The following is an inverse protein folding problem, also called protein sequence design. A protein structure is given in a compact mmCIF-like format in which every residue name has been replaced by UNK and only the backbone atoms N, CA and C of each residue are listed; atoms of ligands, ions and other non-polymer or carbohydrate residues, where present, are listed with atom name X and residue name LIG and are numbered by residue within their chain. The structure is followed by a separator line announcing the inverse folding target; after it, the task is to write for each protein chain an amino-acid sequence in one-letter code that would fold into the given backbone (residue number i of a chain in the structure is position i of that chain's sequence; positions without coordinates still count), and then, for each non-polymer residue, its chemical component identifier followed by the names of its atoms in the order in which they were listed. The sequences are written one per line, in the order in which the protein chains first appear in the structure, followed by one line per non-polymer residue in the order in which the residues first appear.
data_IF_557091469992
#
_entry.id   IF_557091469992
#
_cell.length_a   1.000
_cell.length_b   1.000
_cell.length_c   1.000
_cell.angle_alpha   90.00
_cell.angle_beta   90.00
_cell.angle_gamma   90.00
#
_symmetry.space_group_name_H-M   'P 1'
#
loop_
_entity.id
_entity.type
_entity.pdbx_description
1 polymer ?
#
# COMPACT_ATOMS: atom_id res chain seq x y z
N UNK A 1 65.21 45.50 -30.00
CA UNK A 1 64.72 44.26 -29.50
C UNK A 1 63.67 44.25 -28.54
N UNK A 2 62.73 43.65 -28.88
CA UNK A 2 61.24 44.08 -28.39
C UNK A 2 60.57 42.34 -27.82
N UNK A 3 60.77 41.71 -26.89
CA UNK A 3 60.63 41.03 -26.53
C UNK A 3 59.35 40.68 -26.08
N UNK A 4 58.21 40.10 -26.68
CA UNK A 4 56.79 39.78 -26.42
C UNK A 4 56.60 39.04 -25.41
N UNK A 5 55.97 38.90 -24.25
CA UNK A 5 55.92 38.19 -23.36
C UNK A 5 54.19 37.76 -24.04
N UNK A 6 54.34 36.18 -23.97
CA UNK A 6 53.32 35.60 -24.02
C UNK A 6 52.56 35.33 -22.79
N UNK A 7 51.04 35.68 -22.54
CA UNK A 7 50.69 34.92 -21.27
C UNK A 7 49.96 34.03 -21.66
N UNK A 8 49.81 32.65 -21.32
CA UNK A 8 49.08 31.83 -21.21
C UNK A 8 47.82 31.42 -19.69
N UNK A 9 46.61 31.87 -20.63
CA UNK A 9 45.86 31.57 -19.50
C UNK A 9 45.51 30.24 -19.23
N UNK A 10 45.26 30.02 -17.98
CA UNK A 10 44.82 28.52 -17.42
C UNK A 10 43.53 28.77 -17.26
N UNK A 11 42.66 27.78 -17.79
CA UNK A 11 41.35 27.79 -17.46
C UNK A 11 41.05 26.56 -16.62
N UNK A 12 40.71 26.75 -15.27
CA UNK A 12 40.88 25.74 -14.24
C UNK A 12 39.12 25.29 -14.28
N UNK A 13 38.57 24.11 -15.09
CA UNK A 13 37.82 23.73 -15.02
C UNK A 13 36.97 23.34 -13.43
N UNK A 14 35.87 24.17 -12.98
CA UNK A 14 35.50 23.40 -12.33
C UNK A 14 34.49 22.43 -12.17
N UNK A 15 35.04 21.68 -12.04
CA UNK A 15 33.74 20.15 -12.05
C UNK A 15 32.83 20.09 -10.87
N UNK A 16 31.69 20.21 -10.84
CA UNK A 16 30.52 20.37 -10.29
C UNK A 16 30.11 18.44 -9.62
N UNK A 17 30.52 18.49 -8.53
CA UNK A 17 30.68 17.24 -8.32
C UNK A 17 29.11 17.43 -7.52
N UNK A 18 28.05 16.86 -8.59
CA UNK A 18 26.75 16.30 -8.11
C UNK A 18 26.74 15.57 -6.85
N UNK A 19 26.01 15.93 -6.08
CA UNK A 19 25.79 15.56 -4.79
C UNK A 19 25.17 14.00 -4.58
N UNK A 20 25.98 12.93 -3.90
CA UNK A 20 25.70 11.54 -4.25
C UNK A 20 24.80 11.87 -3.15
N UNK A 21 23.79 11.10 -3.57
CA UNK A 21 22.40 10.71 -2.62
C UNK A 21 22.66 9.65 -1.84
N UNK A 22 22.92 9.76 -0.38
CA UNK A 22 23.39 8.75 0.57
C UNK A 22 22.19 7.66 0.77
N UNK A 23 21.85 6.21 0.26
CA UNK A 23 21.50 5.26 0.50
C UNK A 23 21.05 5.35 1.64
N UNK A 24 19.96 5.62 1.92
CA UNK A 24 19.44 5.20 3.95
C UNK A 24 19.84 3.73 3.87
N UNK A 25 19.75 2.79 4.76
CA UNK A 25 20.36 1.68 4.63
C UNK A 25 19.46 1.59 6.41
N UNK A 26 18.58 0.44 6.35
CA UNK A 26 18.00 -0.53 7.85
C UNK A 26 18.58 -1.60 8.10
N UNK A 27 19.81 -2.19 8.32
CA UNK A 27 19.82 -3.27 8.58
C UNK A 27 20.05 -4.28 7.17
N UNK A 28 19.16 -5.06 7.57
CA UNK A 28 18.81 -6.16 6.31
C UNK A 28 17.94 -5.70 5.38
N UNK A 29 18.16 -4.31 4.81
CA UNK A 29 17.51 -3.49 3.55
C UNK A 29 18.44 -2.37 3.55
N UNK A 30 18.53 -2.05 2.41
CA UNK A 30 19.01 -0.51 1.46
C UNK A 30 17.65 -0.05 0.80
N UNK A 31 17.97 0.89 0.39
CA UNK A 31 17.14 1.55 -0.82
C UNK A 31 18.28 1.86 -1.90
N UNK A 32 17.69 1.08 -3.25
CA UNK A 32 18.00 0.79 -4.37
C UNK A 32 17.51 1.78 -5.59
N UNK A 33 16.34 2.10 -5.38
CA UNK A 33 16.03 3.13 -6.21
C UNK A 33 14.83 3.96 -5.60
N UNK A 34 14.60 5.15 -6.43
CA UNK A 34 13.71 6.71 -5.79
C UNK A 34 13.27 6.40 -7.52
N UNK A 35 11.74 6.39 -7.52
CA UNK A 35 11.44 6.87 -8.87
C UNK A 35 10.42 7.79 -8.81
N UNK A 36 10.56 9.05 -9.72
CA UNK A 36 9.41 10.16 -9.58
C UNK A 36 8.24 9.61 -10.11
N UNK A 37 6.85 10.01 -9.32
CA UNK A 37 5.75 9.48 -10.16
C UNK A 37 5.43 10.82 -10.55
N UNK A 38 5.55 12.22 -10.18
CA UNK A 38 5.14 13.59 -10.71
C UNK A 38 4.12 14.09 -10.15
N UNK A 39 3.49 14.71 -10.57
CA UNK A 39 2.25 15.29 -10.20
C UNK A 39 1.12 14.14 -10.30
N UNK A 40 -0.89 14.09 -9.82
CA UNK A 40 -1.11 14.82 -8.71
C UNK A 40 -0.05 14.69 -7.32
N UNK A 41 -0.42 15.52 -6.40
CA UNK A 41 0.06 15.66 -4.83
C UNK A 41 -0.46 14.57 -4.67
N UNK A 42 -1.22 13.41 -4.58
CA UNK A 42 -1.83 12.15 -3.84
C UNK A 42 -1.42 11.33 -4.34
N UNK A 43 -1.41 10.18 -3.56
CA UNK A 43 -1.09 9.12 -3.86
C UNK A 43 -1.94 8.15 -2.21
N UNK A 44 -2.18 6.44 -2.76
CA UNK A 44 -2.77 5.91 -1.49
C UNK A 44 -2.17 4.52 -1.57
N UNK A 45 -2.84 3.20 -1.72
CA UNK A 45 -2.59 1.88 -1.43
C UNK A 45 -1.51 1.40 -2.77
N UNK A 46 -0.52 0.43 -2.60
CA UNK A 46 0.16 0.07 -3.08
C UNK A 46 -0.04 -1.71 -3.22
N UNK A 47 -0.06 -2.08 -4.59
CA UNK A 47 -0.28 -3.55 -4.86
C UNK A 47 0.89 -4.19 -5.20
N UNK A 48 1.60 -4.77 -5.19
CA UNK A 48 2.35 -6.15 -5.70
C UNK A 48 1.11 -6.80 -6.97
N UNK A 49 1.68 -7.04 -7.26
CA UNK A 49 1.00 -8.83 -8.55
C UNK A 49 1.92 -9.50 -8.80
N UNK A 50 1.99 -10.72 -8.38
CA UNK A 50 3.39 -11.81 -8.42
C UNK A 50 3.56 -12.16 -9.42
N UNK A 51 2.22 -12.32 -10.33
CA UNK A 51 1.73 -13.30 -11.47
C UNK A 51 2.89 -11.95 -12.51
N UNK A 52 2.61 -11.11 -12.74
CA UNK A 52 3.27 -10.34 -13.72
C UNK A 52 4.40 -9.49 -13.30
N UNK A 53 5.05 -9.43 -12.23
CA UNK A 53 6.14 -8.53 -11.19
C UNK A 53 5.41 -6.99 -11.17
N UNK A 54 4.19 -6.38 -11.79
CA UNK A 54 3.94 -5.34 -11.36
C UNK A 54 3.60 -4.43 -10.04
N UNK A 55 3.61 -3.55 -10.17
CA UNK A 55 3.39 -3.12 -8.91
C UNK A 55 2.73 -1.75 -9.24
N UNK A 56 1.42 -1.73 -8.91
CA UNK A 56 0.39 -0.67 -8.56
C UNK A 56 0.05 -0.08 -7.89
N UNK A 57 0.05 1.51 -7.77
CA UNK A 57 0.53 2.84 -6.57
C UNK A 57 -0.82 3.57 -7.33
N UNK A 58 -1.53 3.82 -6.61
CA UNK A 58 -2.41 4.50 -6.64
C UNK A 58 -2.07 6.30 -6.32
N UNK A 59 -2.26 6.84 -7.26
CA UNK A 59 -1.66 8.13 -7.49
C UNK A 59 -2.47 9.14 -7.75
N UNK A 60 -3.38 9.58 -6.96
CA UNK A 60 -4.35 10.67 -7.60
C UNK A 60 -5.32 10.60 -8.28
N UNK A 61 -5.65 11.04 -9.58
CA UNK A 61 -6.55 10.62 -10.55
C UNK A 61 -6.19 9.72 -11.87
N UNK A 62 -5.15 8.63 -11.44
CA UNK A 62 -4.65 7.66 -11.81
C UNK A 62 -4.32 6.20 -10.85
N UNK A 63 -3.76 5.08 -11.85
CA UNK A 63 -2.38 3.86 -11.25
C UNK A 63 -1.98 4.32 -11.86
N UNK A 64 -0.58 4.85 -11.13
CA UNK A 64 0.70 4.21 -11.92
C UNK A 64 1.43 2.62 -11.70
N UNK A 65 2.04 1.87 -13.01
CA UNK A 65 2.24 1.07 -13.11
C UNK A 65 3.62 0.70 -13.10
N UNK A 66 4.27 -0.07 -12.48
CA UNK A 66 6.04 -0.20 -12.17
C UNK A 66 6.32 -2.05 -12.35
N UNK A 67 7.32 -1.90 -13.14
CA UNK A 67 7.58 -3.33 -13.11
C UNK A 67 8.98 -3.42 -11.94
N UNK A 68 8.16 -4.53 -11.20
CA UNK A 68 9.68 -4.52 -10.11
C UNK A 68 10.81 -5.26 -10.05
N UNK A 69 11.43 -5.48 -11.86
CA UNK A 69 13.05 -6.25 -12.00
C UNK A 69 13.02 -5.08 -12.65
N UNK A 70 12.60 -4.13 -13.45
CA UNK A 70 13.18 -3.09 -13.69
C UNK A 70 13.49 -1.76 -12.84
N UNK A 71 12.22 -1.57 -11.87
CA UNK A 71 12.18 -0.90 -11.03
C UNK A 71 11.81 1.05 -12.08
N UNK A 72 11.17 0.37 -13.10
CA UNK A 72 11.08 1.58 -14.05
C UNK A 72 9.23 1.91 -13.94
N UNK A 73 8.21 3.01 -14.56
CA UNK A 73 6.89 2.96 -15.00
C UNK A 73 6.87 2.51 -16.11
N UNK A 74 6.39 1.39 -16.36
CA UNK A 74 5.73 0.94 -17.78
C UNK A 74 4.48 1.35 -17.94
N UNK A 75 3.69 2.18 -17.58
CA UNK A 75 2.50 2.49 -17.53
C UNK A 75 1.55 2.86 -16.84
N UNK A 76 0.37 3.79 -16.87
CA UNK A 76 -0.52 4.09 -16.01
C UNK A 76 -2.00 4.14 -16.37
N UNK A 77 -2.78 4.07 -15.73
CA UNK A 77 -4.36 3.78 -16.00
C UNK A 77 -5.08 4.72 -15.54
N UNK A 78 -5.45 5.64 -16.69
CA UNK A 78 -6.05 7.19 -16.30
C UNK A 78 -7.49 6.91 -16.21
N UNK A 79 -7.89 8.46 -15.90
CA UNK A 79 -9.63 8.25 -15.93
C UNK A 79 -10.02 8.30 -14.57
N UNK A 80 -9.82 8.94 -13.59
CA UNK A 80 -10.05 8.58 -12.28
C UNK A 80 -10.21 9.77 -12.07
N UNK A 81 -10.92 11.23 -11.93
CA UNK A 81 -10.48 12.43 -11.64
C UNK A 81 -11.07 12.66 -10.08
N UNK A 82 -11.96 11.70 -9.77
CA UNK A 82 -12.16 11.71 -7.94
C UNK A 82 -11.57 10.76 -7.27
N UNK A 83 -10.39 10.85 -7.90
CA UNK A 83 -9.66 10.16 -7.02
C UNK A 83 -9.49 8.51 -6.88
N UNK A 84 -8.12 7.91 -7.10
CA UNK A 84 -7.82 6.51 -6.37
C UNK A 84 -7.10 6.14 -4.70
N UNK A 85 -7.72 4.88 -4.79
CA UNK A 85 -7.33 4.89 -3.23
C UNK A 85 -7.05 3.03 -3.58
N UNK A 86 -7.81 1.86 -3.63
CA UNK A 86 -7.58 0.92 -3.54
C UNK A 86 -7.31 0.22 -5.11
N UNK A 87 -6.74 -1.24 -4.72
CA UNK A 87 -6.13 -1.57 -5.73
C UNK A 87 -6.63 -2.93 -6.18
N UNK A 88 -7.44 -3.74 -6.59
CA UNK A 88 -7.86 -5.31 -6.81
C UNK A 88 -7.17 -6.07 -7.92
N UNK A 89 -6.80 -6.90 -7.97
CA UNK A 89 -6.29 -8.09 -9.27
C UNK A 89 -6.96 -9.19 -9.54
N UNK A 90 -8.16 -9.20 -10.33
CA UNK A 90 -8.17 -10.20 -10.67
C UNK A 90 -7.62 -10.94 -12.14
N UNK A 91 -6.98 -11.95 -11.63
CA UNK A 91 -5.76 -12.82 -12.75
C UNK A 91 -6.73 -13.65 -13.58
N UNK A 92 -7.72 -14.00 -13.06
CA UNK A 92 -8.50 -15.04 -13.51
C UNK A 92 -9.20 -14.52 -14.52
N UNK A 93 -9.47 -13.17 -14.81
CA UNK A 93 -10.66 -12.32 -15.93
C UNK A 93 -9.78 -11.31 -16.31
N UNK A 94 -8.14 -11.58 -16.44
CA UNK A 94 -7.36 -10.57 -16.82
C UNK A 94 -7.58 -8.73 -16.43
N UNK A 95 -8.50 -8.79 -15.65
CA UNK A 95 -8.47 -7.71 -14.72
C UNK A 95 -8.20 -6.81 -13.52
N UNK A 96 -7.76 -5.70 -13.63
CA UNK A 96 -7.64 -4.75 -12.59
C UNK A 96 -8.84 -3.86 -12.00
N UNK A 97 -8.97 -3.86 -10.42
CA UNK A 97 -9.38 -3.37 -10.36
C UNK A 97 -9.43 -1.93 -9.49
N UNK A 98 -10.22 -0.47 -9.51
CA UNK A 98 -9.47 0.58 -8.84
C UNK A 98 -11.25 1.58 -8.48
N UNK A 99 -11.04 2.63 -7.59
CA UNK A 99 -11.90 3.46 -7.40
C UNK A 99 -11.88 4.62 -8.43
N UNK A 100 -12.67 5.54 -8.13
CA UNK A 100 -13.00 6.78 -8.76
C UNK A 100 -13.68 7.30 -7.38
N UNK A 101 -13.77 7.83 -6.23
CA UNK A 101 -14.13 8.02 -5.00
C UNK A 101 -15.04 8.40 -4.70
N UNK A 102 -14.46 9.74 -5.23
CA UNK A 102 -15.42 10.89 -5.24
C UNK A 102 -16.67 10.84 -6.06
N UNK A 103 -16.73 9.88 -7.12
CA UNK A 103 -17.79 9.88 -7.45
C UNK A 103 -18.83 8.65 -7.28
N UNK A 104 -18.20 7.84 -6.47
CA UNK A 104 -18.40 6.49 -6.02
C UNK A 104 -18.65 5.22 -6.89
N UNK A 105 -17.49 5.16 -7.77
CA UNK A 105 -17.71 3.81 -9.01
C UNK A 105 -16.30 3.31 -8.71
N UNK A 106 -16.39 2.15 -8.78
CA UNK A 106 -15.50 0.79 -9.12
C UNK A 106 -14.98 0.72 -10.06
N UNK A 107 -13.86 1.27 -11.18
CA UNK A 107 -13.10 1.17 -12.06
C UNK A 107 -12.72 0.23 -12.95
N UNK A 108 -12.97 -1.00 -13.77
CA UNK A 108 -12.60 -2.26 -14.25
C UNK A 108 -11.70 -1.38 -15.28
N UNK A 109 -10.26 -1.95 -15.30
CA UNK A 109 -9.48 -1.97 -16.37
C UNK A 109 -8.59 -3.62 -16.68
N UNK A 110 -8.19 -3.47 -18.38
CA UNK A 110 -7.46 -4.73 -18.70
C UNK A 110 -6.15 -4.54 -18.20
N UNK A 111 -5.84 -5.64 -17.77
CA UNK A 111 -4.17 -5.74 -16.67
C UNK A 111 -3.24 -5.67 -18.61
N UNK A 112 -3.29 -5.91 -19.46
CA UNK A 112 -2.53 -5.52 -20.22
C UNK A 112 -2.06 -4.64 -20.98
N UNK A 113 -3.23 -4.08 -21.59
CA UNK A 113 -3.72 -2.61 -22.21
C UNK A 113 -3.56 -1.40 -21.48
N UNK A 114 -3.54 -1.37 -19.92
CA UNK A 114 -3.97 -0.63 -18.71
C UNK A 114 -5.24 0.25 -19.62
N UNK A 115 -6.21 0.03 -19.72
CA UNK A 115 -7.14 0.63 -20.22
C UNK A 115 -8.97 0.00 -19.51
N UNK A 116 -9.30 1.64 -18.97
CA UNK A 116 -10.29 1.19 -18.41
C UNK A 116 -11.47 0.47 -19.38
N UNK A 117 -12.03 -0.26 -18.97
CA UNK A 117 -12.98 -1.12 -19.59
C UNK A 117 -14.69 -0.80 -18.96
N UNK A 118 -14.31 -1.06 -17.70
CA UNK A 118 -16.16 -0.77 -16.99
C UNK A 118 -16.13 -0.01 -15.73
N UNK A 119 -17.33 1.16 -15.75
CA UNK A 119 -17.38 1.88 -14.62
C UNK A 119 -18.20 0.94 -13.92
N UNK A 120 -18.51 0.65 -12.74
CA UNK A 120 -19.80 -0.48 -11.89
C UNK A 120 -19.76 0.80 -10.23
N UNK A 121 -21.44 1.08 -10.40
CA UNK A 121 -21.97 1.97 -9.11
C UNK A 121 -20.76 1.19 -7.74
N UNK A 122 -20.60 2.02 -7.27
CA UNK A 122 -20.09 1.73 -5.76
C UNK A 122 -20.94 2.50 -4.62
N UNK A 123 -20.90 2.90 -3.53
CA UNK A 123 -21.37 3.76 -2.84
C UNK A 123 -19.75 4.62 -2.45
N UNK A 124 -20.31 6.11 -2.30
CA UNK A 124 -19.31 7.11 -1.76
C UNK A 124 -17.79 7.03 -1.16
N UNK A 125 -17.16 7.57 -1.41
CA UNK A 125 -15.87 7.01 -0.76
C UNK A 125 -15.37 5.75 -1.03
N UNK A 126 -15.34 4.36 -1.99
CA UNK A 126 -15.03 3.95 -2.49
C UNK A 126 -13.47 4.01 -2.17
N UNK A 127 -12.96 2.98 -1.63
CA UNK A 127 -11.75 2.83 -0.90
C UNK A 127 -10.83 1.66 -1.02
N UNK A 128 -10.49 0.73 -0.14
CA UNK A 128 -9.72 -0.58 -0.16
C UNK A 128 -10.47 -1.62 -0.76
N UNK A 129 -9.60 -2.65 -1.30
CA UNK A 129 -9.93 -3.60 -2.39
C UNK A 129 -9.55 -4.33 -2.07
N UNK A 130 -10.18 -5.96 -2.66
CA UNK A 130 -9.48 -7.34 -2.95
C UNK A 130 -10.13 -8.05 -3.75
N UNK A 131 -9.39 -8.91 -4.02
CA UNK A 131 -10.16 -9.83 -5.01
C UNK A 131 -9.87 -11.00 -4.34
N UNK A 132 -11.12 -11.77 -3.76
CA UNK A 132 -11.31 -12.99 -3.06
C UNK A 132 -10.64 -14.42 -3.72
N UNK A 133 -9.60 -15.05 -3.23
CA UNK A 133 -9.58 -15.85 -4.72
C UNK A 133 -9.97 -16.92 -4.53
N UNK A 134 -11.23 -17.37 -3.66
CA UNK A 134 -12.06 -18.72 -4.27
C UNK A 134 -12.95 -18.45 -4.67
N UNK A 135 -14.13 -17.32 -4.60
CA UNK A 135 -15.08 -17.14 -6.05
C UNK A 135 -14.94 -16.21 -6.99
N UNK A 136 -13.48 -15.28 -7.02
CA UNK A 136 -13.19 -14.75 -7.82
C UNK A 136 -13.96 -13.39 -7.44
N UNK A 137 -14.39 -12.61 -6.43
CA UNK A 137 -15.31 -11.94 -6.27
C UNK A 137 -14.49 -10.19 -5.88
N UNK A 138 -14.26 -9.14 -6.26
CA UNK A 138 -13.72 -8.48 -5.40
C UNK A 138 -14.83 -7.38 -4.84
N UNK A 139 -14.17 -7.58 -3.55
CA UNK A 139 -14.50 -6.67 -2.57
C UNK A 139 -14.23 -5.13 -2.16
N UNK A 140 -14.71 -4.10 -2.36
CA UNK A 140 -14.71 -2.72 -2.27
C UNK A 140 -15.11 -2.26 -0.87
N UNK A 141 -14.08 -1.70 0.08
CA UNK A 141 -14.78 -0.77 1.29
C UNK A 141 -15.12 0.50 0.67
N UNK A 142 -16.43 0.96 1.29
CA UNK A 142 -17.16 2.31 1.10
C UNK A 142 -16.73 2.79 2.46
N UNK A 143 -15.80 3.67 2.77
CA UNK A 143 -15.57 3.51 4.14
C UNK A 143 -16.48 4.30 5.17
N UNK A 144 -16.63 5.35 4.52
CA UNK A 144 -17.44 6.49 4.95
C UNK A 144 -19.18 5.81 5.40
N UNK A 145 -19.82 5.50 4.51
CA UNK A 145 -21.48 4.70 4.57
C UNK A 145 -21.15 3.77 5.20
N UNK A 146 -19.67 3.16 5.53
CA UNK A 146 -20.08 1.90 6.14
C UNK A 146 -21.13 1.09 5.59
N UNK A 147 -20.35 0.67 4.10
CA UNK A 147 -20.86 -0.70 3.07
C UNK A 147 -19.35 -0.96 2.69
N UNK A 148 -19.52 -2.28 2.62
CA UNK A 148 -18.80 -3.01 1.14
C UNK A 148 -19.54 -3.63 -0.18
N UNK A 149 -18.82 -3.40 -1.19
CA UNK A 149 -19.80 -3.28 -2.56
C UNK A 149 -19.02 -4.82 -2.79
N UNK A 150 -19.63 -5.52 -3.36
CA UNK A 150 -19.37 -6.95 -4.09
C UNK A 150 -19.94 -6.95 -5.41
N UNK A 151 -18.32 -7.20 -6.56
CA UNK A 151 -18.70 -7.28 -7.42
C UNK A 151 -18.22 -8.72 -8.04
N UNK A 152 -19.23 -9.05 -8.74
CA UNK A 152 -18.39 -10.40 -9.92
C UNK A 152 -17.72 -9.57 -10.97
N UNK A 153 -16.35 -9.97 -11.26
CA UNK A 153 -15.41 -9.51 -12.32
C UNK A 153 -16.11 -10.11 -13.60
N UNK A 154 -16.92 -11.20 -13.70
CA UNK A 154 -16.48 -11.48 -15.03
C UNK A 154 -18.05 -11.13 -15.85
N UNK A 155 -18.86 -10.24 -14.89
CA UNK A 155 -20.11 -9.70 -15.48
C UNK A 155 -19.81 -8.14 -15.06
N UNK A 156 -19.02 -7.51 -15.03
CA UNK A 156 -18.91 -5.93 -14.30
C UNK A 156 -19.65 -5.20 -13.46
N UNK A 157 -20.31 -6.43 -12.82
CA UNK A 157 -21.79 -6.03 -11.89
C UNK A 157 -21.32 -5.96 -10.70
N UNK A 158 -22.28 -5.19 -10.04
CA UNK A 158 -22.62 -5.71 -8.44
C UNK A 158 -23.56 -7.03 -8.01
N UNK A 159 -22.68 -7.47 -7.48
CA UNK A 159 -23.56 -9.28 -6.76
C UNK A 159 -24.49 -8.87 -5.12
N UNK A 160 -23.58 -7.84 -4.46
CA UNK A 160 -24.28 -7.95 -3.51
C UNK A 160 -23.52 -6.39 -2.81
N UNK A 161 -24.25 -5.74 -1.68
CA UNK A 161 -23.85 -4.78 -1.01
C UNK A 161 -24.31 -5.17 0.57
N UNK A 162 -23.09 -5.47 1.25
CA UNK A 162 -22.71 -5.75 2.46
C UNK A 162 -22.91 -4.25 3.48
N UNK A 163 -24.15 -4.11 4.20
CA UNK A 163 -24.16 -2.76 5.29
C UNK A 163 -23.65 -3.48 6.76
N UNK A 164 -22.54 -2.74 6.74
CA UNK A 164 -21.24 -2.87 8.19
C UNK A 164 -21.69 -2.14 9.15
N UNK A 165 -22.33 -1.05 8.82
CA UNK A 165 -23.13 0.44 9.83
C UNK A 165 -22.05 1.37 10.83
N UNK A 166 -20.66 1.08 10.09
CA UNK A 166 -19.42 1.61 10.87
C UNK A 166 -18.47 1.50 9.63
N UNK A 167 -17.11 3.22 9.67
CA UNK A 167 -16.46 2.93 9.42
C UNK A 167 -15.35 2.08 9.20
N UNK A 168 -15.03 1.40 7.86
CA UNK A 168 -13.96 0.66 7.50
C UNK A 168 -13.03 1.08 6.71
N UNK A 169 -11.71 0.31 6.92
CA UNK A 169 -10.49 0.82 5.79
C UNK A 169 -9.94 0.20 4.87
N UNK A 170 -8.88 -0.85 5.12
CA UNK A 170 -9.04 -2.01 4.56
C UNK A 170 -9.05 -3.17 4.93
N UNK A 171 -8.45 -4.06 3.90
CA UNK A 171 -9.03 -5.82 3.92
C UNK A 171 -7.94 -6.61 2.82
N UNK A 172 -8.34 -8.04 3.66
CA UNK A 172 -7.43 -9.12 3.39
C UNK A 172 -8.37 -10.17 3.00
N UNK A 173 -8.30 -11.26 2.11
CA UNK A 173 -9.12 -12.41 1.69
C UNK A 173 -8.39 -13.34 1.76
N UNK A 174 -8.83 -14.98 1.86
CA UNK A 174 -8.22 -15.92 2.37
C UNK A 174 -8.61 -16.84 1.39
N UNK A 175 -8.01 -18.03 0.89
CA UNK A 175 -8.62 -19.29 -0.03
C UNK A 175 -9.38 -19.51 0.80
N UNK A 176 -9.82 -20.26 2.08
CA UNK A 176 -11.18 -20.59 2.64
C UNK A 176 -12.06 -19.89 2.22
N UNK A 177 -12.29 -18.20 1.67
CA UNK A 177 -13.59 -17.82 1.37
C UNK A 177 -13.55 -16.73 2.40
N UNK A 178 -13.06 -16.57 3.16
CA UNK A 178 -12.89 -15.38 4.12
C UNK A 178 -12.40 -14.21 3.60
N UNK A 179 -13.03 -12.95 4.14
CA UNK A 179 -12.87 -11.43 3.99
C UNK A 179 -12.54 -10.87 5.32
N UNK A 180 -11.48 -10.38 5.32
CA UNK A 180 -11.16 -9.59 6.92
C UNK A 180 -11.00 -8.24 6.75
N UNK A 181 -12.18 -7.52 7.64
CA UNK A 181 -11.85 -6.19 7.23
C UNK A 181 -11.24 -5.35 8.16
N UNK A 182 -10.70 -4.13 8.56
CA UNK A 182 -10.22 -3.64 9.52
C UNK A 182 -11.55 -2.27 9.60
N UNK A 183 -12.57 -2.55 10.80
CA UNK A 183 -13.28 -1.86 11.63
C UNK A 183 -12.59 -0.54 12.50
N UNK A 184 -12.66 0.62 11.42
CA UNK A 184 -11.89 2.08 12.04
C UNK A 184 -12.64 2.39 13.32
N UNK A 185 -13.80 2.48 13.41
CA UNK A 185 -14.51 2.53 14.19
C UNK A 185 -15.08 2.26 15.76
N UNK A 186 -15.28 0.50 15.69
CA UNK A 186 -15.44 -0.40 16.47
C UNK A 186 -14.18 -0.54 16.56
N UNK A 187 -13.12 -0.92 16.99
CA UNK A 187 -12.02 -1.51 16.71
C UNK A 187 -12.22 -2.88 16.84
N UNK A 188 -12.21 -3.63 15.57
CA UNK A 188 -12.34 -4.70 15.63
C UNK A 188 -12.56 -5.19 13.56
N UNK A 189 -11.86 -5.98 13.90
CA UNK A 189 -12.21 -7.78 12.18
C UNK A 189 -13.69 -7.74 12.35
N UNK A 190 -13.70 -7.33 11.42
CA UNK A 190 -15.45 -7.75 10.31
C UNK A 190 -15.20 -9.03 9.62
N UNK A 191 -15.52 -10.20 10.08
CA UNK A 191 -15.50 -11.34 9.33
C UNK A 191 -16.38 -11.83 8.05
N UNK A 192 -16.47 -11.94 6.68
CA UNK A 192 -17.32 -12.10 5.48
C UNK A 192 -17.11 -13.29 5.37
N UNK A 193 -18.20 -14.16 4.60
CA UNK A 193 -17.82 -15.42 4.17
C UNK A 193 -18.11 -14.87 2.49
N UNK A 194 -17.14 -14.91 1.92
CA UNK A 194 -17.10 -14.32 0.32
C UNK A 194 -18.37 -14.87 -0.69
N UNK A 195 -18.80 -16.14 -0.18
CA UNK A 195 -19.51 -16.57 -1.34
C UNK A 195 -21.05 -16.28 -0.92
N UNK A 196 -21.37 -16.23 0.61
CA UNK A 196 -22.43 -16.00 0.85
C UNK A 196 -23.06 -14.11 1.30
N UNK A 197 -21.90 -13.26 0.68
CA UNK A 197 -21.71 -12.10 1.45
C UNK A 197 -22.37 -11.37 2.36
N UNK A 198 -21.79 -12.41 3.56
CA UNK A 198 -22.41 -12.41 4.85
C UNK A 198 -21.39 -12.09 5.87
N UNK A 199 -21.72 -11.14 7.01
CA UNK A 199 -20.93 -10.99 8.26
C UNK A 199 -20.75 -12.59 8.47
N UNK A 200 -20.21 -13.30 9.11
CA UNK A 200 -19.83 -14.12 9.79
C UNK A 200 -19.35 -14.03 11.54
N UNK A 201 -18.65 -12.98 11.91
CA UNK A 201 -18.28 -12.17 12.87
C UNK A 201 -17.72 -11.21 13.06
N UNK A 202 -17.68 -10.70 14.32
CA UNK A 202 -16.88 -9.43 14.27
C UNK A 202 -16.12 -9.84 15.82
N UNK A 203 -14.57 -9.13 15.78
CA UNK A 203 -13.06 -9.57 16.51
C UNK A 203 -12.62 -8.65 17.49
N UNK A 204 -13.60 -8.57 18.53
CA UNK A 204 -12.93 -7.31 19.38
C UNK A 204 -11.31 -7.32 19.16
N UNK A 205 -10.89 -6.05 19.17
CA UNK A 205 -9.55 -5.84 19.21
C UNK A 205 -9.45 -4.60 20.21
N UNK A 206 -9.40 -4.79 21.27
CA UNK A 206 -9.43 -3.21 22.22
C UNK A 206 -8.39 -2.65 22.37
N UNK A 207 -7.40 -3.02 22.07
CA UNK A 207 -6.06 -2.70 22.42
C UNK A 207 -5.34 -2.21 21.16
N UNK A 208 -6.07 -2.06 19.72
CA UNK A 208 -5.77 -1.46 18.64
C UNK A 208 -7.02 -0.29 18.43
N UNK A 209 -6.13 0.75 18.70
CA UNK A 209 -7.21 2.36 18.12
C UNK A 209 -6.57 2.26 16.59
N UNK A 210 -7.94 2.74 16.05
CA UNK A 210 -8.24 2.91 14.32
C UNK A 210 -7.94 1.85 13.89
N UNK A 211 -7.66 0.83 13.96
CA UNK A 211 -6.97 -0.37 12.51
C UNK A 211 -7.10 0.52 11.15
N UNK A 212 -6.30 0.42 10.31
CA UNK A 212 -6.26 0.67 9.17
C UNK A 212 -5.12 -0.56 8.35
N UNK A 213 -4.07 -0.15 8.13
CA UNK A 213 -3.59 -1.94 7.04
C UNK A 213 -3.39 -2.76 7.70
N UNK A 214 -4.07 -4.18 6.65
CA UNK A 214 -4.21 -5.74 7.23
C UNK A 214 -3.20 -6.18 5.97
N UNK A 215 -2.48 -7.28 6.85
CA UNK A 215 -2.35 -8.23 6.01
C UNK A 215 -2.48 -9.68 6.09
N UNK A 216 -2.01 -10.73 5.37
CA UNK A 216 -2.65 -11.84 5.47
C UNK A 216 -1.43 -13.34 5.47
N UNK A 217 -1.22 -13.72 6.59
CA UNK A 217 0.01 -15.18 6.19
C UNK A 217 -1.09 -16.16 6.01
N UNK A 218 -1.95 -16.50 5.32
CA UNK A 218 -2.62 -17.31 4.75
C UNK A 218 -2.46 -18.56 4.64
N UNK A 219 -0.85 -18.95 5.02
CA UNK A 219 -0.46 -20.03 5.17
C UNK A 219 -0.38 -20.88 6.57
N UNK A 220 -0.54 -19.64 7.50
CA UNK A 220 -0.42 -20.04 9.23
C UNK A 220 -1.72 -19.68 9.59
N UNK A 221 -2.83 -19.51 8.91
CA UNK A 221 -3.51 -18.15 9.20
C UNK A 221 -3.66 -17.46 10.14
N UNK A 222 -2.86 -16.22 9.90
CA UNK A 222 -2.44 -14.92 10.67
C UNK A 222 -2.25 -13.66 10.30
N UNK A 223 -3.46 -13.06 10.87
CA UNK A 223 -4.30 -12.01 10.07
C UNK A 223 -3.10 -10.87 10.77
N UNK A 224 -2.62 -10.01 9.85
CA UNK A 224 -1.73 -8.97 10.87
C UNK A 224 -2.31 -7.61 10.39
N UNK A 225 -2.84 -6.60 11.55
CA UNK A 225 -3.56 -5.78 11.58
C UNK A 225 -2.89 -4.12 12.23
N UNK A 226 -2.46 -3.41 11.27
CA UNK A 226 -1.79 -1.97 11.85
C UNK A 226 -2.60 -0.98 12.81
N UNK A 227 -2.44 -0.53 14.09
CA UNK A 227 -3.24 0.69 14.68
C UNK A 227 -2.37 1.94 14.98
N UNK A 228 -2.82 3.21 14.77
CA UNK A 228 -3.05 4.29 14.88
C UNK A 228 -1.95 4.42 16.01
N UNK A 229 -2.04 3.41 17.02
CA UNK A 229 -1.51 3.77 18.40
C UNK A 229 -0.57 3.09 18.63
N UNK A 230 0.02 3.14 17.86
CA UNK A 230 2.06 2.63 17.24
C UNK A 230 1.88 1.13 17.59
N UNK A 231 0.79 -0.22 17.53
CA UNK A 231 1.04 -1.37 17.65
C UNK A 231 0.56 -1.98 16.19
N UNK A 232 0.93 -3.43 16.10
CA UNK A 232 0.33 -4.29 15.22
C UNK A 232 0.11 -5.23 16.21
N UNK A 233 -1.58 -5.90 16.18
CA UNK A 233 -1.53 -6.70 16.40
C UNK A 233 -1.78 -8.10 15.58
N UNK A 234 -1.60 -9.15 16.12
CA UNK A 234 -1.64 -10.62 15.18
C UNK A 234 -2.92 -11.35 15.60
N UNK A 235 -3.65 -11.65 14.80
CA UNK A 235 -4.70 -12.48 15.12
C UNK A 235 -4.88 -13.90 14.56
N UNK A 236 -5.47 -14.98 15.17
CA UNK A 236 -5.52 -16.64 14.42
C UNK A 236 -7.05 -16.20 13.92
N UNK A 237 -6.51 -16.61 12.36
CA UNK A 237 -8.06 -16.14 11.85
C UNK A 237 -8.65 -17.82 12.34
N UNK A 238 -8.87 -18.80 12.42
CA UNK A 238 -9.52 -19.49 12.95
C UNK A 238 -10.58 -19.29 14.41
N UNK A 239 -10.18 -18.55 14.77
CA UNK A 239 -10.79 -18.19 15.99
C UNK A 239 -11.18 -17.15 16.40
N UNK A 240 -9.89 -15.58 15.72
CA UNK A 240 -10.15 -14.44 16.00
C UNK A 240 -9.03 -14.15 17.25
N UNK A 241 -8.89 -14.51 17.88
CA UNK A 241 -7.95 -14.42 19.22
C UNK A 241 -6.64 -14.07 18.64
N UNK A 242 -6.08 -12.70 19.54
CA UNK A 242 -4.88 -12.08 19.52
C UNK A 242 -3.75 -12.99 19.86
N UNK A 243 -2.78 -13.55 19.00
CA UNK A 243 -1.85 -14.28 19.57
C UNK A 243 -0.80 -13.49 19.82
N UNK A 244 -0.27 -12.43 19.06
CA UNK A 244 0.40 -11.45 19.34
C UNK A 244 0.13 -9.96 19.53
N UNK A 245 0.96 -8.94 19.73
CA UNK A 245 1.07 -8.05 19.95
C UNK A 245 2.69 -7.33 19.68
N UNK A 246 2.33 -6.48 18.30
CA UNK A 246 4.14 -6.14 18.19
C UNK A 246 4.13 -4.39 17.74
N UNK A 247 5.43 -3.80 18.48
CA UNK A 247 5.24 -2.56 18.71
C UNK A 247 6.02 -1.99 17.37
N UNK A 248 4.94 -1.14 16.80
CA UNK A 248 5.56 -0.29 15.48
C UNK A 248 5.47 1.43 15.68
N UNK A 249 6.09 1.71 14.55
CA UNK A 249 5.84 3.31 14.77
C UNK A 249 4.41 3.75 14.12
N UNK A 250 4.41 5.21 14.20
CA UNK A 250 3.51 6.23 14.50
C UNK A 250 2.78 6.43 12.57
N UNK A 251 1.66 6.30 13.01
CA UNK A 251 0.91 6.99 10.98
C UNK A 251 1.25 5.66 10.12
N UNK A 252 0.74 4.22 10.91
CA UNK A 252 0.34 2.89 9.99
C UNK A 252 -0.60 3.02 9.02
N UNK A 253 -0.84 2.76 7.78
CA UNK A 253 -1.66 3.09 6.91
C UNK A 253 -1.88 1.55 6.30
N UNK A 254 -0.59 0.94 6.03
CA UNK A 254 -0.72 -0.63 5.16
C UNK A 254 -0.04 -1.77 6.23
N UNK A 255 0.19 -2.73 6.03
CA UNK A 255 1.04 -3.98 6.44
C UNK A 255 1.03 -4.54 4.95
N UNK A 256 2.33 -4.95 4.86
CA UNK A 256 2.68 -5.83 3.97
C UNK A 256 3.60 -7.54 4.34
N UNK A 257 2.98 -8.43 3.72
CA UNK A 257 3.82 -9.45 4.31
C UNK A 257 4.46 -10.38 3.11
N UNK A 258 5.88 -10.78 3.42
CA UNK A 258 6.55 -11.16 2.50
C UNK A 258 6.34 -12.95 2.97
N UNK A 259 5.79 -13.98 2.28
CA UNK A 259 5.85 -15.04 2.71
C UNK A 259 6.57 -16.22 2.27
N UNK A 260 7.69 -15.41 1.86
CA UNK A 260 8.74 -16.43 1.40
C UNK A 260 10.09 -16.21 2.41
N UNK A 261 10.18 -14.72 3.00
CA UNK A 261 11.27 -14.42 4.15
C UNK A 261 10.58 -14.71 4.77
N UNK A 262 9.31 -14.86 5.59
CA UNK A 262 8.30 -14.70 6.42
C UNK A 262 8.41 -13.33 7.54
N UNK A 263 8.35 -12.47 6.70
CA UNK A 263 8.72 -11.45 6.91
C UNK A 263 7.44 -10.03 7.19
N UNK A 264 7.04 -9.48 8.20
CA UNK A 264 5.84 -8.70 8.14
C UNK A 264 6.65 -7.30 8.37
N UNK A 265 6.29 -6.32 6.98
CA UNK A 265 6.26 -4.93 7.36
C UNK A 265 5.48 -3.87 8.04
N UNK A 266 5.42 -2.85 8.59
CA UNK A 266 4.56 -1.62 8.59
C UNK A 266 5.60 -0.33 8.23
N UNK A 267 4.59 0.40 7.11
CA UNK A 267 5.39 1.61 7.16
C UNK A 267 4.78 2.60 8.17
N UNK A 268 5.27 3.63 8.88
CA UNK A 268 4.91 4.28 9.89
C UNK A 268 5.07 5.88 9.56
N UNK A 269 4.11 6.32 8.71
CA UNK A 269 4.38 7.65 7.98
C UNK A 269 5.00 8.77 8.96
N UNK A 270 4.35 9.06 10.16
CA UNK A 270 4.45 9.91 11.02
C UNK A 270 6.32 9.59 11.81
N UNK A 271 6.61 8.70 11.87
CA UNK A 271 7.96 8.45 12.15
C UNK A 271 9.06 8.59 10.88
N UNK A 272 8.18 8.29 9.82
CA UNK A 272 9.58 7.88 8.47
C UNK A 272 10.34 6.93 8.86
N UNK A 273 9.65 6.05 9.13
CA UNK A 273 10.48 4.41 8.88
C UNK A 273 9.49 3.34 8.76
N UNK A 274 10.13 2.25 8.25
CA UNK A 274 9.55 0.95 8.39
C UNK A 274 9.79 -0.32 9.29
N UNK A 275 8.75 -0.73 10.28
CA UNK A 275 8.99 -1.58 11.09
C UNK A 275 9.24 -2.90 10.71
N UNK A 276 9.89 -3.59 11.05
CA UNK A 276 10.15 -4.90 9.88
C UNK A 276 10.21 -6.21 11.13
N UNK A 277 9.67 -7.60 11.09
CA UNK A 277 9.69 -8.39 12.17
C UNK A 277 9.41 -9.62 10.92
N UNK A 278 10.48 -10.21 11.54
CA UNK A 278 10.38 -12.02 11.33
C UNK A 278 9.33 -12.52 12.02
N UNK A 279 8.75 -13.54 11.13
CA UNK A 279 8.10 -14.61 11.97
C UNK A 279 9.02 -15.96 12.48
N UNK A 280 8.90 -16.22 13.64
CA UNK A 280 9.94 -17.53 13.96
C UNK A 280 8.95 -18.17 14.12
N UNK A 281 7.88 -18.44 14.47
CA UNK A 281 6.40 -19.25 14.60
C UNK A 281 5.18 -18.76 14.54
N UNK A 282 4.15 -19.58 13.84
CA UNK A 282 3.03 -18.30 13.41
C UNK A 282 3.05 -17.40 14.62
N UNK A 283 2.72 -17.69 15.87
CA UNK A 283 2.87 -17.11 17.36
C UNK A 283 3.81 -16.25 17.94
N UNK A 284 5.05 -16.07 17.18
CA UNK A 284 6.21 -15.67 17.84
C UNK A 284 7.01 -14.63 16.59
N UNK A 285 7.22 -13.47 17.12
CA UNK A 285 7.86 -12.64 15.86
C UNK A 285 8.88 -11.91 16.79
N UNK A 286 10.46 -12.13 15.89
CA UNK A 286 11.24 -10.86 16.75
C UNK A 286 11.81 -9.73 15.16
N UNK A 287 11.64 -8.74 16.11
CA UNK A 287 11.93 -7.07 15.51
C UNK A 287 13.21 -7.55 15.05
N UNK A 288 13.18 -7.26 13.98
CA UNK A 288 14.33 -6.73 13.05
C UNK A 288 15.04 -5.19 12.39
N UNK A 289 15.76 -4.39 12.35
CA UNK A 289 16.28 -3.71 12.20
C UNK A 289 15.13 -2.52 11.42
N UNK A 290 15.04 -1.74 11.85
CA UNK A 290 14.28 -0.81 11.11
C UNK A 290 14.52 -0.06 9.88
N UNK A 291 13.98 0.22 9.06
CA UNK A 291 14.24 0.79 7.88
C UNK A 291 13.96 1.90 7.75
N UNK A 292 14.99 2.82 7.58
CA UNK A 292 14.40 4.69 7.67
C UNK A 292 14.24 4.94 6.11
N UNK A 293 13.04 5.87 6.15
CA UNK A 293 12.04 6.68 4.97
C UNK A 293 11.99 7.88 5.10
N UNK A 294 11.13 8.41 4.71
CA UNK A 294 10.73 9.33 4.48
C UNK A 294 9.65 10.13 5.52
N UNK A 295 9.43 11.41 6.57
CA UNK A 295 7.91 11.26 6.75
C UNK A 295 6.83 11.33 5.42
N UNK A 296 5.57 11.11 5.79
CA UNK A 296 4.87 10.64 5.02
C UNK A 296 4.81 8.96 4.34
N UNK A 297 6.01 8.57 4.34
CA UNK A 297 5.75 7.21 3.72
C UNK A 297 4.80 6.14 4.92
N UNK A 298 3.16 6.22 4.46
CA UNK A 298 2.59 5.20 4.93
C UNK A 298 1.75 4.07 4.23
N UNK A 299 2.50 3.93 3.01
CA UNK A 299 1.46 2.57 2.01
C UNK A 299 3.00 2.16 1.44
N UNK A 300 2.42 1.05 1.76
CA UNK A 300 3.77 -0.26 0.76
C UNK A 300 3.57 -1.21 0.26
N UNK A 301 4.10 -1.97 -0.65
CA UNK A 301 3.87 -3.36 -0.90
C UNK A 301 4.87 -3.86 -0.81
N UNK A 302 5.65 -5.31 -0.78
CA UNK A 302 6.32 -6.16 -1.02
C UNK A 302 6.32 -7.01 -2.50
N UNK A 303 7.13 -7.10 -3.35
CA UNK A 303 7.23 -8.58 -3.85
C UNK A 303 7.76 -9.70 -3.77
N UNK A 304 6.77 -10.37 -3.43
CA UNK A 304 7.37 -11.74 -2.50
C UNK A 304 8.81 -12.20 -3.17
N UNK A 305 8.45 -11.89 -4.41
CA UNK A 305 9.60 -13.15 -5.24
C UNK A 305 11.19 -12.48 -5.09
N UNK A 306 11.28 -11.16 -5.02
CA UNK A 306 12.30 -10.15 -4.70
C UNK A 306 12.65 -10.18 -3.59
N UNK A 307 11.74 -9.87 -2.89
CA UNK A 307 11.68 -9.33 -1.37
C UNK A 307 11.33 -7.96 -1.32
N UNK A 308 11.69 -7.26 -2.77
CA UNK A 308 11.65 -5.43 -2.85
C UNK A 308 10.82 -4.90 -2.26
N UNK A 309 11.00 -3.91 -1.27
CA UNK A 309 9.35 -3.02 -0.90
C UNK A 309 9.40 -1.69 -1.53
N UNK A 310 8.29 -1.54 -2.09
CA UNK A 310 7.83 -0.35 -3.06
C UNK A 310 7.07 0.19 -1.91
N UNK A 311 7.22 1.55 -1.24
CA UNK A 311 6.94 2.48 -0.07
C UNK A 311 7.00 3.80 -1.17
N UNK A 312 5.46 4.51 -0.88
CA UNK A 312 5.00 5.92 -1.90
C UNK A 312 5.58 6.62 -0.46
N UNK A 313 6.34 7.74 -1.05
CA UNK A 313 6.78 8.85 -0.02
C UNK A 313 6.68 10.33 -1.01
N UNK A 314 6.95 11.61 -0.52
CA UNK A 314 6.96 12.95 -0.61
C UNK A 314 7.59 13.67 -0.01
N UNK A 315 8.76 15.01 -1.01
CA UNK A 315 9.26 16.24 0.16
C UNK A 315 7.16 17.04 0.66
N UNK A 316 7.65 17.34 1.75
CA UNK A 316 6.56 18.21 2.51
C UNK A 316 7.35 19.63 3.03
N UNK A 317 6.62 20.28 2.88
CA UNK A 317 6.47 21.67 3.09
C UNK A 317 6.63 22.32 4.81
N UNK A 318 7.27 23.02 5.35
CA UNK A 318 7.16 23.11 6.67
C UNK A 318 5.52 23.85 7.12
N UNK A 319 4.98 22.45 8.01
CA UNK A 319 3.86 22.92 8.51
C UNK A 319 3.26 24.26 8.84
N UNK A 320 2.44 25.07 8.29
CA UNK A 320 2.09 26.42 8.38
C UNK A 320 1.85 27.02 9.91
N UNK A 321 1.56 26.40 10.63
CA UNK A 321 1.04 26.51 11.92
C UNK A 321 1.05 24.99 13.00
N UNK A 322 1.45 24.89 14.30
CA UNK A 322 1.71 24.16 15.16
C UNK A 322 -0.13 23.16 15.11
N UNK A 323 -0.14 21.77 14.77
CA UNK A 323 -1.11 20.80 14.20
C UNK A 323 -1.42 21.05 12.63
N UNK A 324 -1.22 21.80 12.20
CA UNK A 324 -2.14 21.93 11.35
C UNK A 324 -0.95 20.59 9.78
N UNK A 325 -1.49 20.42 8.92
CA UNK A 325 -0.84 19.16 8.02
C UNK A 325 0.00 20.09 7.18
N UNK A 326 1.46 19.54 6.73
CA UNK A 326 2.14 20.10 5.72
C UNK A 326 1.79 19.79 4.23
N UNK A 327 2.34 20.72 3.50
CA UNK A 327 1.56 20.81 2.23
C UNK A 327 3.09 19.48 1.69
N UNK A 328 2.16 18.91 0.79
CA UNK A 328 3.03 18.03 -0.15
C UNK A 328 3.49 18.96 -1.93
N UNK A 329 5.17 19.08 -1.52
CA UNK A 329 6.04 19.77 -2.82
C UNK A 329 5.01 19.74 -4.11
N UNK A 330 5.29 20.12 -4.81
CA UNK A 330 4.73 20.08 -6.09
C UNK A 330 5.75 18.99 -7.35
N UNK A 331 5.25 17.85 -7.21
CA UNK A 331 6.29 17.08 -8.46
C UNK A 331 6.87 16.28 -7.68
N UNK A 332 7.10 16.17 -6.28
CA UNK A 332 7.66 15.31 -5.35
C UNK A 332 6.87 13.92 -5.28
N UNK A 333 5.94 13.72 -5.34
CA UNK A 333 6.15 12.03 -5.05
C UNK A 333 6.50 11.34 -5.77
N UNK A 334 6.83 10.02 -5.35
CA UNK A 334 8.15 9.33 -5.34
C UNK A 334 7.50 7.74 -4.83
N UNK A 335 8.22 6.70 -5.61
CA UNK A 335 7.94 5.54 -5.06
C UNK A 335 10.02 5.00 -4.33
N UNK A 336 10.11 4.99 -3.46
CA UNK A 336 10.82 4.41 -2.80
C UNK A 336 11.02 3.03 -2.79
N UNK A 337 11.92 2.28 -3.81
CA UNK A 337 12.33 0.83 -3.47
C UNK A 337 13.42 0.44 -2.62
N UNK A 338 12.98 -0.18 -1.99
CA UNK A 338 14.06 -0.99 -0.83
C UNK A 338 14.38 -2.69 -1.17
N UNK A 339 15.70 -2.73 -0.89
CA UNK A 339 15.95 -4.36 -1.39
C UNK A 339 16.73 -5.03 -0.44
N UNK A 340 16.48 -6.08 -0.40
CA UNK A 340 17.13 -6.92 0.82
C UNK A 340 18.35 -6.67 0.83
N UNK A 341 19.09 -6.61 2.01
CA UNK A 341 20.78 -6.87 1.79
C UNK A 341 21.40 -8.21 1.49
N UNK A 342 22.56 -8.44 0.36
CA UNK A 342 22.80 -9.12 -0.20
C UNK A 342 23.80 -10.22 0.83
#
# INVERSE_FOLDING_TARGET
MTVRRLLRAFCIGIAALAPAHAFASGGDYRQVASIALGPPERWDYVVADPGTARIYVAHGDRIAVLDARSDHIVGQVEGMPGGTHGIAISAATGQGFTDDGAKGEAVAFDLKSLKVEHRIPAAADADGMVTDPRTGRVFVVDGDPGKLTVIDPRSDSVVATIDVGAKMEYLAADRAGHVYVAGVEKSDVIVIDAASAQITAHWQTPDCQRPHGVALDAANGRLFMGCLNAKMMVLDTGSGRIVAELPIGHGNDSVAWDPLRRRVFSPNGRDGTISVFRQVTPDRYEALPTITTMPGTRTMAVDPRSGKLFAVAADFDPAPSPGARPAIRPGSVRVLVFAPAS
#
